data_IF_315322153368
#
_entry.id   IF_315322153368
#
_cell.length_a   1.000
_cell.length_b   1.000
_cell.length_c   1.000
_cell.angle_alpha   90.00
_cell.angle_beta   90.00
_cell.angle_gamma   90.00
#
_symmetry.space_group_name_H-M   'P 1'
#
loop_
_entity.id
_entity.type
_entity.pdbx_description
1 polymer ?
#
# COMPACT_ATOMS: atom_id res chain seq x y z
N UNK A 1 3.53 2.21 12.89
CA UNK A 1 3.62 0.81 11.76
C UNK A 1 1.96 1.15 11.17
N UNK A 2 2.19 1.33 9.79
CA UNK A 2 0.85 1.52 9.04
C UNK A 2 0.85 0.40 7.71
N UNK A 3 -0.19 -1.21 7.96
CA UNK A 3 -0.40 -1.31 6.59
C UNK A 3 -1.46 -1.11 5.89
N UNK A 4 -1.69 -1.42 4.97
CA UNK A 4 -2.80 -1.04 4.11
C UNK A 4 -2.59 -2.15 3.13
N UNK A 5 -3.92 -3.00 2.28
CA UNK A 5 -3.38 -3.80 0.98
C UNK A 5 -3.85 -2.48 -0.12
N UNK A 6 -3.00 -2.62 -1.15
CA UNK A 6 -3.13 -2.13 -2.51
C UNK A 6 -3.44 -3.08 -3.96
N UNK A 7 -4.12 -3.18 -4.25
CA UNK A 7 -4.41 -3.80 -5.66
C UNK A 7 -3.33 -3.20 -7.01
N UNK A 8 -2.60 -3.57 -7.60
CA UNK A 8 -1.91 -3.79 -8.17
C UNK A 8 -1.91 -4.38 -10.12
N UNK A 9 -2.10 -3.45 -11.11
CA UNK A 9 -2.56 -4.04 -12.35
C UNK A 9 -1.86 -3.28 -13.31
N UNK A 10 -1.37 -4.34 -14.41
CA UNK A 10 -1.04 -4.11 -15.23
C UNK A 10 -1.66 -3.38 -16.50
N UNK A 11 -1.30 -1.55 -16.27
CA UNK A 11 -2.57 -0.79 -17.06
C UNK A 11 -0.78 -0.09 -18.37
N UNK A 12 -1.11 -0.75 -19.06
CA UNK A 12 0.40 0.13 -20.26
C UNK A 12 -0.62 0.65 -20.89
N UNK A 13 -1.26 2.06 -21.06
CA UNK A 13 -1.62 2.75 -22.04
C UNK A 13 0.02 3.65 -22.44
N UNK A 14 0.10 3.36 -23.83
CA UNK A 14 1.40 4.22 -24.30
C UNK A 14 0.52 4.72 -25.49
N UNK A 15 1.54 6.13 -25.92
CA UNK A 15 1.02 7.27 -26.84
C UNK A 15 2.11 7.07 -27.79
N UNK A 16 1.31 6.69 -29.17
CA UNK A 16 1.88 6.23 -30.47
C UNK A 16 1.65 7.39 -31.79
N UNK A 17 2.73 8.10 -32.10
CA UNK A 17 2.61 9.00 -33.43
C UNK A 17 1.82 7.69 -34.87
N UNK A 18 0.90 8.18 -35.36
CA UNK A 18 0.44 8.26 -36.47
C UNK A 18 -0.17 8.42 -37.58
N UNK A 19 -0.07 8.09 -38.83
CA UNK A 19 -0.96 8.55 -40.03
C UNK A 19 -2.29 8.22 -39.69
N UNK A 20 -3.27 9.62 -40.15
CA UNK A 20 -4.48 9.36 -40.34
C UNK A 20 -5.33 7.81 -41.16
N UNK A 21 -6.20 7.41 -39.99
CA UNK A 21 -6.62 6.29 -41.06
C UNK A 21 -5.81 4.74 -40.29
N UNK A 22 -4.51 5.25 -39.77
CA UNK A 22 -3.68 3.92 -39.37
C UNK A 22 -3.96 3.39 -38.07
N UNK A 23 -5.08 3.56 -37.10
CA UNK A 23 -5.38 3.25 -35.88
C UNK A 23 -5.20 1.76 -34.97
N UNK A 24 -5.25 1.00 -36.13
CA UNK A 24 -5.82 -0.10 -35.84
C UNK A 24 -4.26 -1.37 -36.44
N UNK A 25 -3.82 -0.72 -36.77
CA UNK A 25 -2.21 -1.13 -37.58
C UNK A 25 -1.72 -2.26 -35.96
N UNK A 26 -1.01 -3.58 -36.42
CA UNK A 26 -0.70 -3.69 -35.05
C UNK A 26 0.71 -3.69 -34.63
N UNK A 27 1.77 -2.28 -35.24
CA UNK A 27 2.09 -1.31 -34.66
C UNK A 27 1.95 0.10 -34.11
N UNK A 28 0.61 -0.03 -33.98
CA UNK A 28 -0.01 1.37 -33.73
C UNK A 28 -1.32 0.44 -31.76
N UNK A 29 -1.23 -0.20 -32.50
CA UNK A 29 -2.40 -1.19 -31.34
C UNK A 29 -1.55 -1.99 -30.28
N UNK A 30 -1.98 -2.05 -28.84
CA UNK A 30 -1.23 -2.38 -28.10
C UNK A 30 -1.99 -3.83 -28.01
N UNK A 31 -1.84 -5.33 -27.94
CA UNK A 31 -2.86 -6.35 -27.56
C UNK A 31 -3.52 -6.59 -26.80
N UNK A 32 -4.64 -5.64 -26.50
CA UNK A 32 -5.40 -5.74 -24.81
C UNK A 32 -6.24 -7.10 -24.88
N UNK A 33 -5.64 -7.61 -23.82
CA UNK A 33 -6.32 -8.52 -23.27
C UNK A 33 -7.65 -8.00 -22.85
N UNK A 34 -8.86 -8.07 -23.18
CA UNK A 34 -10.02 -7.81 -22.66
C UNK A 34 -10.06 -8.39 -20.73
N UNK A 35 -9.11 -8.77 -20.59
CA UNK A 35 -9.46 -9.52 -19.01
C UNK A 35 -7.94 -10.05 -18.68
N UNK A 36 -6.58 -9.77 -19.40
CA UNK A 36 -5.38 -11.01 -19.17
C UNK A 36 -4.71 -10.35 -18.32
N UNK A 37 -3.98 -9.14 -18.03
CA UNK A 37 -2.83 -9.04 -16.91
C UNK A 37 -2.96 -9.21 -15.96
N UNK A 38 -4.25 -9.72 -14.81
CA UNK A 38 -4.39 -9.96 -14.06
C UNK A 38 -4.20 -9.14 -12.67
N UNK A 39 -4.27 -9.14 -11.68
CA UNK A 39 -3.74 -7.84 -10.12
C UNK A 39 -3.15 -8.96 -9.26
N UNK A 40 -2.36 -8.17 -8.58
CA UNK A 40 -1.88 -8.59 -7.20
C UNK A 40 -2.65 -8.01 -6.80
N UNK A 41 -2.46 -8.41 -5.32
CA UNK A 41 -3.01 -7.75 -3.82
C UNK A 41 -1.82 -7.91 -3.18
N UNK A 42 -1.34 -7.02 -2.53
CA UNK A 42 -0.46 -6.61 -1.87
C UNK A 42 -0.67 -6.43 -0.17
N UNK A 43 0.27 -6.98 0.85
CA UNK A 43 -0.09 -6.28 1.78
C UNK A 43 1.20 -5.49 2.39
N UNK A 44 1.35 -4.58 2.72
CA UNK A 44 2.58 -3.97 2.84
C UNK A 44 2.73 -2.78 4.33
N UNK A 45 3.64 -2.43 4.96
CA UNK A 45 3.63 -1.67 5.61
C UNK A 45 5.13 -0.53 6.07
N UNK A 46 4.81 0.23 6.81
CA UNK A 46 6.04 1.14 6.86
C UNK A 46 6.22 1.73 8.36
N UNK A 47 7.34 2.20 8.53
CA UNK A 47 7.37 3.40 9.32
C UNK A 47 8.14 4.82 9.09
N UNK A 48 8.57 5.47 9.94
CA UNK A 48 9.41 6.53 9.59
C UNK A 48 11.33 6.16 9.02
N UNK A 49 11.62 4.58 10.16
CA UNK A 49 12.55 3.86 9.81
C UNK A 49 12.80 3.39 8.61
N UNK A 50 12.21 3.44 7.63
CA UNK A 50 11.37 2.58 6.51
C UNK A 50 10.61 1.62 6.61
N UNK A 51 10.44 0.83 5.27
CA UNK A 51 10.15 0.04 4.51
C UNK A 51 9.98 -1.45 5.57
N UNK A 52 8.51 -2.08 5.89
CA UNK A 52 8.71 -3.42 6.45
C UNK A 52 8.51 -4.31 5.39
N UNK A 53 7.74 -5.34 5.42
CA UNK A 53 7.43 -6.35 4.58
C UNK A 53 6.54 -6.43 3.76
N UNK A 54 6.66 -6.91 2.47
CA UNK A 54 5.74 -6.70 0.96
C UNK A 54 5.25 -8.28 1.30
N UNK A 55 4.00 -8.51 1.39
CA UNK A 55 3.25 -9.87 1.02
C UNK A 55 2.40 -9.79 0.18
N UNK A 56 2.70 -10.88 -0.14
CA UNK A 56 1.63 -11.00 -1.80
C UNK A 56 0.32 -12.23 -1.17
N UNK A 57 -0.58 -11.48 -1.08
CA UNK A 57 -2.26 -12.21 -0.45
C UNK A 57 -2.83 -12.88 -2.09
N UNK A 58 -2.93 -14.39 -1.72
CA UNK A 58 -3.30 -14.96 -2.42
C UNK A 58 -4.83 -14.81 -2.41
N UNK A 59 -5.94 -14.44 -3.42
CA UNK A 59 -7.30 -14.52 -3.14
C UNK A 59 -8.08 -13.35 -2.72
N UNK A 60 -9.24 -13.45 -2.08
CA UNK A 60 -9.92 -12.44 -1.33
C UNK A 60 -9.33 -12.29 0.08
N UNK A 61 -9.55 -11.29 0.44
CA UNK A 61 -8.48 -11.00 1.64
C UNK A 61 -10.16 -10.85 2.69
N UNK A 62 -9.88 -12.45 3.78
CA UNK A 62 -11.21 -12.06 4.67
C UNK A 62 -10.16 -11.83 5.90
N UNK A 63 -11.18 -12.27 7.43
CA UNK A 63 -10.68 -11.36 8.82
C UNK A 63 -9.45 -12.41 9.18
N UNK A 64 -9.78 -13.73 8.72
CA UNK A 64 -8.37 -14.74 9.21
C UNK A 64 -7.28 -14.67 8.61
N UNK A 65 -8.11 -14.31 7.42
CA UNK A 65 -5.89 -14.60 6.92
C UNK A 65 -5.45 -13.26 7.11
N UNK A 66 -6.52 -11.82 7.07
CA UNK A 66 -5.78 -10.70 7.74
C UNK A 66 -4.96 -11.03 9.00
N UNK A 67 -5.39 -11.50 9.70
CA UNK A 67 -4.89 -11.35 11.18
C UNK A 67 -3.57 -12.94 10.89
N UNK A 68 -3.19 -13.81 10.40
CA UNK A 68 -2.14 -14.71 9.67
C UNK A 68 -1.26 -13.31 9.08
N UNK A 69 -1.44 -12.85 8.38
CA UNK A 69 -0.87 -11.99 7.49
C UNK A 69 -0.36 -11.09 8.36
N UNK A 70 -1.32 -10.24 9.41
CA UNK A 70 0.08 -9.35 10.83
C UNK A 70 0.59 -10.58 11.37
N UNK A 71 0.21 -11.77 11.98
CA UNK A 71 1.34 -12.38 12.81
C UNK A 71 2.43 -12.84 11.82
N UNK A 72 2.53 -13.30 10.43
CA UNK A 72 3.67 -13.40 9.85
C UNK A 72 4.67 -11.98 9.50
N UNK A 73 3.76 -11.44 9.32
CA UNK A 73 4.45 -10.36 8.51
C UNK A 73 5.07 -9.07 9.68
N UNK A 74 3.42 -8.56 10.69
CA UNK A 74 3.64 -7.09 11.16
C UNK A 74 4.85 -7.25 12.31
N UNK A 75 5.12 -8.60 13.18
CA UNK A 75 6.23 -8.13 14.32
C UNK A 75 7.58 -8.42 13.77
N UNK A 76 7.88 -9.50 12.76
CA UNK A 76 9.38 -9.51 11.57
C UNK A 76 9.20 -8.15 11.47
N UNK A 77 8.60 -7.39 10.45
CA UNK A 77 8.56 -5.69 10.34
C UNK A 77 9.01 -4.95 11.05
N UNK A 78 8.73 -4.99 12.63
CA UNK A 78 8.87 -4.21 13.82
C UNK A 78 10.17 -4.44 14.01
N UNK A 79 10.54 -5.61 14.22
CA UNK A 79 11.96 -6.15 14.68
C UNK A 79 13.43 -5.40 13.69
N UNK A 80 12.51 -6.04 12.53
CA UNK A 80 13.54 -5.91 11.82
C UNK A 80 14.05 -3.76 11.60
N UNK A 81 13.23 -3.09 11.24
CA UNK A 81 13.72 -1.78 11.85
C UNK A 81 13.50 -1.63 13.26
N UNK A 82 14.46 -2.35 14.00
CA UNK A 82 14.51 -2.19 15.48
C UNK A 82 13.34 -1.09 15.78
N UNK A 83 11.92 -1.20 15.79
CA UNK A 83 11.23 -0.41 16.90
C UNK A 83 10.92 -0.49 17.89
N UNK A 84 11.47 0.48 18.94
CA UNK A 84 11.46 0.31 19.77
C UNK A 84 10.19 0.16 20.79
N UNK A 85 10.45 0.21 22.31
CA UNK A 85 9.37 -0.30 22.74
C UNK A 85 8.07 0.79 22.92
N UNK A 86 6.89 0.50 22.39
CA UNK A 86 5.42 0.91 22.84
C UNK A 86 5.39 2.20 21.45
N UNK A 87 5.58 1.14 19.95
CA UNK A 87 5.52 1.40 18.74
C UNK A 87 3.86 1.20 18.81
N UNK A 88 3.28 1.99 17.62
CA UNK A 88 1.92 2.21 17.68
C UNK A 88 1.63 1.46 16.46
N UNK A 89 0.51 0.58 16.32
CA UNK A 89 -0.01 0.10 14.82
C UNK A 89 -0.87 0.82 14.37
N UNK A 90 -1.52 1.49 13.31
CA UNK A 90 -2.69 1.81 12.97
C UNK A 90 -2.74 0.76 11.07
N UNK A 91 -3.91 0.83 11.55
CA UNK A 91 -4.76 0.41 10.34
C UNK A 91 -5.93 0.70 9.66
N UNK A 92 -6.97 0.64 8.70
CA UNK A 92 -7.85 1.25 8.31
C UNK A 92 -8.92 0.68 8.81
N UNK A 93 -10.41 1.72 8.87
CA UNK A 93 -11.54 1.10 9.82
C UNK A 93 -11.99 0.24 8.26
N UNK A 94 -11.60 -0.89 7.95
CA UNK A 94 -12.08 -1.71 7.33
C UNK A 94 -13.06 -2.91 8.29
N UNK A 95 -14.40 -3.21 8.01
CA UNK A 95 -15.16 -3.85 8.94
C UNK A 95 -14.42 -5.12 9.43
N UNK A 96 -13.45 -6.12 8.65
CA UNK A 96 -12.18 -6.87 8.91
C UNK A 96 -11.21 -6.70 10.06
N UNK A 97 -11.17 -5.22 9.88
CA UNK A 97 -10.36 -4.72 10.89
C UNK A 97 -10.38 -4.47 12.19
N UNK A 98 -11.99 -4.02 12.25
CA UNK A 98 -12.20 -3.67 13.62
C UNK A 98 -13.47 -4.65 13.83
N UNK A 99 -13.91 -5.95 13.23
CA UNK A 99 -14.08 -6.98 13.80
C UNK A 99 -13.84 -7.75 15.07
N UNK A 100 -14.93 -8.05 15.76
CA UNK A 100 -14.22 -8.41 17.66
C UNK A 100 -13.43 -9.41 17.62
N UNK A 101 -13.09 -10.30 16.78
CA UNK A 101 -12.10 -11.10 16.45
C UNK A 101 -11.12 -10.77 16.08
N UNK A 102 -10.69 -9.58 15.66
CA UNK A 102 -9.30 -9.03 15.06
C UNK A 102 -8.84 -7.91 16.10
N UNK A 103 -10.09 -7.22 17.04
CA UNK A 103 -9.66 -6.73 17.85
C UNK A 103 -9.08 -7.46 19.27
N UNK A 104 -9.71 -8.88 19.35
CA UNK A 104 -9.26 -9.59 20.36
C UNK A 104 -7.84 -10.12 19.99
N UNK A 105 -7.55 -10.67 19.10
CA UNK A 105 -6.48 -10.86 18.38
C UNK A 105 -5.22 -9.76 18.59
N UNK A 106 -5.37 -8.97 18.43
CA UNK A 106 -4.39 -7.99 18.84
C UNK A 106 -4.10 -7.59 20.11
N UNK A 107 -5.54 -7.34 20.59
CA UNK A 107 -4.97 -7.17 22.24
C UNK A 107 -4.20 -8.37 22.85
N UNK A 108 -5.06 -9.83 22.69
CA UNK A 108 -3.44 -11.11 22.67
C UNK A 108 -1.78 -11.09 22.37
N UNK A 109 -1.92 -10.49 21.41
CA UNK A 109 -0.86 -9.94 20.63
C UNK A 109 0.08 -9.01 21.28
N UNK A 110 -0.82 -8.41 22.07
CA UNK A 110 0.04 -6.67 22.90
C UNK A 110 0.35 -5.40 22.17
N UNK A 111 -0.53 -6.11 20.92
CA UNK A 111 -0.31 -4.97 19.69
C UNK A 111 -0.81 -3.48 20.43
N UNK A 112 -0.30 -2.60 20.29
CA UNK A 112 -1.19 -0.98 20.57
C UNK A 112 -1.67 -0.63 19.08
N UNK A 113 -2.78 -0.37 19.23
CA UNK A 113 -3.76 -0.14 17.85
C UNK A 113 -4.03 1.78 18.33
N UNK A 114 -3.70 2.61 17.29
CA UNK A 114 -4.16 3.56 17.36
C UNK A 114 -5.39 3.53 16.81
N UNK A 115 -6.21 4.69 17.68
CA UNK A 115 -7.67 5.02 17.45
C UNK A 115 -7.57 6.26 16.36
N UNK A 116 -8.93 5.42 15.20
CA UNK A 116 -8.90 5.89 14.24
C UNK A 116 -10.15 6.75 13.72
N UNK A 117 -10.66 7.56 13.71
CA UNK A 117 -12.20 8.06 13.12
C UNK A 117 -12.61 7.35 11.77
N UNK A 118 -13.36 6.35 12.07
CA UNK A 118 -14.23 6.38 10.73
C UNK A 118 -14.07 7.11 9.96
N UNK A 119 -14.19 7.40 8.60
CA UNK A 119 -14.60 8.18 7.10
C UNK A 119 -13.41 9.22 7.08
N UNK A 120 -12.06 9.06 7.67
CA UNK A 120 -10.60 9.38 6.94
C UNK A 120 -9.81 8.99 6.01
N UNK A 121 -10.08 8.53 4.42
CA UNK A 121 -9.10 7.79 3.83
C UNK A 121 -8.01 8.44 3.35
N UNK A 122 -8.00 10.13 3.36
CA UNK A 122 -7.04 10.65 2.71
C UNK A 122 -5.84 11.30 4.02
N UNK A 123 -5.76 10.01 4.73
CA UNK A 123 -4.91 10.47 6.45
C UNK A 123 -4.09 9.22 6.55
N UNK A 124 -4.12 8.33 5.74
CA UNK A 124 -3.15 6.91 5.34
C UNK A 124 -1.91 6.95 5.00
N UNK A 125 -0.82 7.74 5.07
CA UNK A 125 0.62 7.76 4.62
C UNK A 125 1.07 7.24 3.97
N UNK A 126 0.67 5.45 4.03
CA UNK A 126 1.11 4.35 3.01
C UNK A 126 0.30 4.75 1.73
N UNK A 127 -0.82 5.16 1.64
CA UNK A 127 -1.29 5.90 -0.20
C UNK A 127 -0.55 6.45 -0.55
N UNK A 128 0.45 7.13 0.05
CA UNK A 128 1.08 7.87 -0.67
C UNK A 128 2.80 7.10 -1.27
N UNK A 129 3.09 6.21 -0.48
CA UNK A 129 4.16 5.21 -0.89
C UNK A 129 3.41 3.86 -1.76
N UNK A 130 2.08 3.89 -1.67
CA UNK A 130 1.50 2.51 -2.72
C UNK A 130 1.33 3.60 -3.79
N UNK A 131 0.82 4.71 -3.93
CA UNK A 131 1.27 5.56 -5.34
C UNK A 131 2.39 5.47 -6.02
N UNK A 132 3.75 5.74 -4.97
CA UNK A 132 5.41 5.58 -5.93
C UNK A 132 5.55 4.65 -6.06
N UNK A 133 4.88 3.80 -5.35
CA UNK A 133 5.82 2.14 -5.55
C UNK A 133 4.84 1.69 -7.41
N UNK A 134 3.57 2.24 -7.19
CA UNK A 134 3.05 2.10 -9.12
C UNK A 134 3.64 2.98 -9.79
N UNK A 135 4.08 4.02 -9.65
CA UNK A 135 4.61 4.65 -10.44
C UNK A 135 6.23 4.00 -11.11
N UNK A 136 7.38 3.59 -10.17
CA UNK A 136 7.88 2.75 -10.11
C UNK A 136 8.07 1.18 -11.15
N UNK A 137 6.55 0.80 -10.19
CA UNK A 137 6.50 -0.97 -11.14
C UNK A 137 6.06 0.08 -12.49
N UNK A 138 5.21 0.76 -12.89
CA UNK A 138 4.72 1.09 -14.27
C UNK A 138 6.18 1.54 -15.35
N UNK A 139 7.10 1.89 -14.80
CA UNK A 139 7.99 2.78 -15.63
C UNK A 139 8.91 1.19 -15.91
N UNK A 140 8.75 -0.23 -15.04
CA UNK A 140 9.56 -1.29 -15.39
C UNK A 140 8.74 -2.28 -16.50
N UNK A 141 7.45 -1.62 -16.46
CA UNK A 141 6.47 -2.73 -17.74
C UNK A 141 6.51 -3.91 -17.39
N UNK A 142 6.41 -4.82 -16.07
CA UNK A 142 5.93 -5.80 -16.23
C UNK A 142 5.25 -6.67 -17.28
N UNK A 143 5.75 -7.93 -17.62
CA UNK A 143 5.58 -8.85 -18.39
C UNK A 143 4.11 -9.99 -18.07
N UNK A 144 4.13 -10.31 -16.93
CA UNK A 144 3.32 -10.76 -16.00
C UNK A 144 3.04 -10.79 -14.80
N UNK A 145 2.07 -11.61 -14.16
CA UNK A 145 1.89 -11.55 -12.71
C UNK A 145 3.23 -12.14 -11.75
N UNK A 146 3.93 -12.80 -12.16
CA UNK A 146 5.12 -13.36 -11.16
C UNK A 146 6.46 -11.68 -10.97
N UNK A 147 6.47 -11.93 -12.98
CA UNK A 147 7.13 -10.45 -12.47
C UNK A 147 6.72 -9.28 -12.28
N UNK A 148 5.68 -8.57 -12.19
CA UNK A 148 4.82 -7.94 -11.32
C UNK A 148 5.01 -8.26 -9.96
N UNK A 149 4.75 -9.25 -9.62
CA UNK A 149 5.12 -9.38 -7.87
C UNK A 149 6.97 -9.62 -7.83
N UNK A 150 7.47 -9.64 -8.44
CA UNK A 150 8.85 -9.46 -8.11
C UNK A 150 9.97 -8.34 -8.50
N UNK A 151 9.03 -7.12 -9.25
CA UNK A 151 9.48 -5.98 -9.95
C UNK A 151 8.67 -5.13 -8.38
N UNK A 152 7.21 -5.43 -8.44
CA UNK A 152 6.90 -4.80 -6.49
C UNK A 152 8.31 -4.88 -5.89
N UNK A 153 8.39 -6.12 -5.30
CA UNK A 153 8.99 -6.30 -4.00
C UNK A 153 10.61 -5.87 -4.51
N UNK A 154 11.39 -5.58 -5.40
CA UNK A 154 12.57 -4.92 -5.81
C UNK A 154 12.59 -3.32 -5.76
N UNK A 155 11.42 -2.98 -6.00
CA UNK A 155 10.89 -1.29 -6.51
C UNK A 155 10.66 -1.15 -3.85
N UNK A 156 10.07 -1.61 -3.79
CA UNK A 156 10.16 -1.54 -2.35
C UNK A 156 11.22 -1.58 -1.30
N UNK A 157 11.76 -2.18 -1.97
CA UNK A 157 13.36 -2.49 -1.23
C UNK A 157 14.23 -1.30 -1.68
N UNK A 158 13.98 -0.69 -2.62
CA UNK A 158 14.63 1.07 -2.72
C UNK A 158 13.86 1.89 -2.00
N UNK A 159 12.60 1.60 -2.07
CA UNK A 159 12.32 3.04 -0.96
C UNK A 159 13.13 3.10 0.29
N UNK A 160 13.73 4.56 0.38
CA UNK A 160 14.74 4.41 1.29
C UNK A 160 14.14 4.97 2.93
N UNK A 161 14.66 5.11 3.97
CA UNK A 161 14.21 5.69 5.08
C UNK A 161 13.98 6.96 5.38
N UNK A 162 14.50 7.81 4.19
CA UNK A 162 14.66 8.85 4.39
C UNK A 162 13.51 9.52 3.73
N UNK A 163 12.72 8.53 2.65
CA UNK A 163 11.17 9.22 2.29
C UNK A 163 10.19 8.57 3.02
N UNK A 164 10.38 7.34 3.88
CA UNK A 164 9.26 7.10 4.90
C UNK A 164 9.28 8.14 5.36
N UNK A 165 10.36 8.71 6.51
CA UNK A 165 10.44 9.82 7.19
C UNK A 165 9.97 11.18 7.10
N UNK A 166 9.87 11.48 5.97
CA UNK A 166 9.42 12.75 5.35
C UNK A 166 7.53 12.44 5.04
N UNK A 167 7.39 11.39 4.60
CA UNK A 167 5.97 11.26 4.31
C UNK A 167 5.06 10.94 6.09
N UNK A 168 6.23 10.39 6.73
CA UNK A 168 5.63 10.59 8.48
C UNK A 168 5.58 12.02 8.86
N UNK A 169 6.70 12.85 8.67
CA UNK A 169 6.81 14.40 8.89
C UNK A 169 5.49 15.29 8.47
N UNK A 170 5.52 14.90 6.83
CA UNK A 170 4.02 15.75 6.25
C UNK A 170 2.72 14.96 7.00
N UNK A 171 2.81 14.36 7.49
CA UNK A 171 1.13 13.20 7.78
C UNK A 171 1.45 13.98 9.11
N UNK A 172 2.18 14.26 10.03
CA UNK A 172 2.23 14.65 11.17
C UNK A 172 1.68 16.77 10.96
N UNK A 173 1.74 16.88 9.90
CA UNK A 173 1.49 18.40 9.57
C UNK A 173 -0.04 18.48 9.15
N UNK A 174 0.19 17.52 8.58
CA UNK A 174 -1.37 17.48 7.66
C UNK A 174 -2.43 16.83 8.84
N UNK A 175 -2.28 16.35 10.00
CA UNK A 175 -3.40 15.95 11.40
C UNK A 175 -3.42 17.44 11.99
N UNK A 176 -2.24 17.72 12.31
CA UNK A 176 -2.33 18.95 12.94
C UNK A 176 -3.29 20.15 12.39
N UNK A 177 -2.87 20.48 10.65
CA UNK A 177 -4.11 21.25 10.11
C UNK A 177 -5.12 21.12 10.29
N UNK A 178 -5.83 19.66 10.35
CA UNK A 178 -7.53 19.00 10.48
C UNK A 178 -7.78 19.44 11.97
N UNK A 179 -6.69 19.20 13.15
CA UNK A 179 -7.30 19.24 14.30
C UNK A 179 -7.54 20.89 14.18
N UNK A 180 -6.83 21.94 13.69
CA UNK A 180 -6.45 23.25 13.32
C UNK A 180 -8.19 23.74 12.57
N UNK A 181 -8.47 22.90 11.62
CA UNK A 181 -9.51 23.32 11.22
C UNK A 181 -10.93 22.32 11.31
N UNK A 182 -10.64 22.02 12.43
CA UNK A 182 -11.92 21.55 13.26
C UNK A 182 -13.10 20.32 12.84
N UNK A 183 -12.02 19.40 11.72
CA UNK A 183 -12.40 18.70 10.81
C UNK A 183 -12.60 18.62 9.22
N UNK A 184 -12.50 19.74 8.90
CA UNK A 184 -12.50 20.69 7.61
C UNK A 184 -11.32 20.37 6.56
N UNK A 185 -12.14 20.42 5.67
CA UNK A 185 -11.08 20.40 4.47
C UNK A 185 -9.71 20.98 4.94
N UNK A 186 -8.36 20.80 4.32
CA UNK A 186 -7.22 21.00 4.30
C UNK A 186 -6.54 20.85 2.55
N UNK A 187 -5.79 21.66 2.38
CA UNK A 187 -4.88 21.81 1.48
C UNK A 187 -4.10 20.63 0.65
N UNK A 188 -4.29 19.18 1.49
CA UNK A 188 -3.35 18.25 1.26
C UNK A 188 -4.11 17.09 0.55
#
# INVERSE_FOLDING_TARGET
MRPKWSSFGINSTRRVWRRRNAAYGPKNTIPTVKHGGGNIMLWGCFSAKGTGQLHRIKGTMNGAMYRQTLGENLLPSARALKMGRGWVFQHEYDPKHTAKATKEWLKKKHNKVLEWPSLSPDFNPIENLWRELKVRVAKRQPRNLNDLEKICKEEWDKITPEMCANLVANYKKRLTSVIANEGFATKY
#
